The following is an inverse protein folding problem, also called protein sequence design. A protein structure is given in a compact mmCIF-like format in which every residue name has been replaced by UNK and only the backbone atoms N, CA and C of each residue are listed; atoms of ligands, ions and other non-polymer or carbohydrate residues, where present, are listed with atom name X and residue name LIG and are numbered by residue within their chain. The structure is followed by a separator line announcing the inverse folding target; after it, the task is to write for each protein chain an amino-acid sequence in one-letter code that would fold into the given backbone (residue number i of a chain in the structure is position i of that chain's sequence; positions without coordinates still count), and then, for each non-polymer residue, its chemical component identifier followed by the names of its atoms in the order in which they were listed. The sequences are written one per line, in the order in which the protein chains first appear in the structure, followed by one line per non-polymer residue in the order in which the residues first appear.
data_IF_755148211773
#
_entry.id   IF_755148211773
#
_cell.length_a   1.000
_cell.length_b   1.000
_cell.length_c   1.000
_cell.angle_alpha   90.00
_cell.angle_beta   90.00
_cell.angle_gamma   90.00
#
_symmetry.space_group_name_H-M   'P 1'
#
loop_
_entity.id
_entity.type
_entity.pdbx_description
1 polymer ?
#
# COMPACT_ATOMS: atom_id res chain seq x y z
N UNK A 1 1.06 24.30 0.74
CA UNK A 1 0.59 23.28 -0.18
C UNK A 1 1.87 22.51 -0.86
N UNK A 2 2.06 21.25 -0.95
CA UNK A 2 3.68 21.09 -1.50
C UNK A 2 3.59 21.36 -2.99
N UNK A 3 4.95 21.42 -3.12
CA UNK A 3 5.31 21.23 -4.26
C UNK A 3 5.15 20.76 -5.63
N UNK A 4 5.15 20.49 -6.81
CA UNK A 4 4.78 19.48 -7.97
C UNK A 4 5.54 18.55 -7.80
N UNK A 5 6.99 18.66 -8.05
CA UNK A 5 7.75 17.79 -7.43
C UNK A 5 7.90 16.86 -6.21
N UNK A 6 7.88 17.58 -5.49
CA UNK A 6 7.58 16.87 -3.77
C UNK A 6 6.17 16.13 -3.95
N UNK A 7 5.00 16.57 -4.64
CA UNK A 7 3.88 15.49 -4.75
C UNK A 7 4.31 14.26 -5.96
N UNK A 8 5.10 14.35 -6.82
CA UNK A 8 5.61 13.71 -7.76
C UNK A 8 6.34 12.66 -7.00
N UNK A 9 6.90 13.23 -6.40
CA UNK A 9 8.30 11.76 -5.43
C UNK A 9 7.36 11.08 -4.49
N UNK A 10 6.47 12.14 -3.81
CA UNK A 10 6.03 11.01 -2.44
C UNK A 10 4.75 10.13 -2.71
N UNK A 11 3.84 10.83 -3.91
CA UNK A 11 2.61 9.85 -4.05
C UNK A 11 2.45 8.60 -5.56
N UNK A 12 3.57 8.89 -5.89
CA UNK A 12 3.92 7.23 -6.64
C UNK A 12 4.36 6.41 -6.19
N UNK A 13 3.55 5.06 -6.45
CA UNK A 13 3.70 3.90 -5.65
C UNK A 13 3.99 2.63 -6.13
N UNK A 14 3.90 2.63 -7.20
CA UNK A 14 4.23 2.17 -8.45
C UNK A 14 5.69 1.04 -8.50
N UNK A 15 5.37 0.32 -9.71
CA UNK A 15 6.84 -0.56 -9.42
C UNK A 15 8.04 0.66 -9.95
N UNK A 16 8.99 0.32 -9.19
CA UNK A 16 10.21 1.43 -9.75
C UNK A 16 10.29 2.87 -9.31
N UNK A 17 9.05 3.01 -8.24
CA UNK A 17 9.02 4.73 -8.13
C UNK A 17 9.85 4.51 -6.81
N UNK A 18 10.24 5.48 -5.94
CA UNK A 18 10.59 5.77 -5.04
C UNK A 18 9.83 5.27 -3.77
N UNK A 19 8.94 5.40 -3.65
CA UNK A 19 8.01 5.24 -2.83
C UNK A 19 7.35 4.07 -2.93
N UNK A 20 7.33 3.86 -4.30
CA UNK A 20 7.07 2.34 -4.29
C UNK A 20 8.12 1.18 -3.97
N UNK A 21 8.89 1.30 -4.21
CA UNK A 21 10.29 0.64 -3.36
C UNK A 21 10.41 0.48 -2.22
N UNK A 22 9.95 1.75 -1.12
CA UNK A 22 10.04 2.14 -0.10
C UNK A 22 8.58 1.40 0.94
N UNK A 23 7.71 1.05 0.00
CA UNK A 23 6.80 0.41 0.18
C UNK A 23 6.48 -0.92 0.48
N UNK A 24 7.61 -1.27 -0.27
CA UNK A 24 8.05 -2.83 -0.50
C UNK A 24 8.61 -3.25 0.53
N UNK A 25 9.28 -2.23 1.64
CA UNK A 25 10.07 -2.72 2.59
C UNK A 25 9.39 -2.79 4.14
N UNK A 26 8.27 -2.70 3.93
CA UNK A 26 7.52 -2.76 5.20
C UNK A 26 6.13 -3.60 4.75
N UNK A 27 5.33 -3.98 5.77
CA UNK A 27 4.31 -4.66 5.91
C UNK A 27 3.21 -3.68 6.24
N UNK A 28 1.95 -3.84 5.42
CA UNK A 28 1.57 -2.68 5.06
C UNK A 28 -0.19 -3.58 5.81
N UNK A 29 -0.82 -3.55 6.18
CA UNK A 29 -2.01 -3.93 6.67
C UNK A 29 -3.19 -3.51 5.15
N UNK A 30 -3.83 -4.44 4.94
CA UNK A 30 -4.46 -4.62 3.83
C UNK A 30 -6.64 -4.97 4.28
N UNK A 31 -6.96 -5.70 5.53
CA UNK A 31 -7.69 -5.27 6.25
C UNK A 31 -8.03 -5.29 7.58
N UNK A 32 -8.97 -4.85 7.96
CA UNK A 32 -8.98 -5.34 9.43
C UNK A 32 -9.65 -6.81 9.81
N UNK A 33 -8.72 -7.49 11.35
CA UNK A 33 -9.81 -8.78 11.51
C UNK A 33 -10.79 -9.30 11.10
N UNK A 34 -12.04 -7.88 11.33
CA UNK A 34 -13.35 -8.17 10.98
C UNK A 34 -13.87 -8.25 9.62
N UNK A 35 -13.29 -8.06 8.90
CA UNK A 35 -13.78 -7.79 7.57
C UNK A 35 -13.20 -9.34 7.10
N UNK A 36 -12.66 -10.45 7.52
CA UNK A 36 -12.33 -11.28 7.02
C UNK A 36 -13.23 -12.54 7.44
N UNK A 37 -14.12 -13.21 6.53
CA UNK A 37 -15.45 -14.18 6.44
C UNK A 37 -15.40 -15.15 7.31
N UNK A 38 -14.15 -15.93 7.66
CA UNK A 38 -13.20 -17.14 8.65
C UNK A 38 -11.89 -17.06 8.58
N UNK A 39 -11.73 -18.19 9.75
CA UNK A 39 -10.60 -18.08 9.98
C UNK A 39 -9.88 -19.14 9.05
N UNK A 40 -8.51 -18.58 8.18
CA UNK A 40 -7.88 -19.84 7.12
C UNK A 40 -9.03 -19.19 6.03
N UNK A 41 -9.61 -18.30 5.87
CA UNK A 41 -10.52 -18.20 4.25
C UNK A 41 -9.38 -17.99 3.18
N UNK A 42 -10.11 -18.38 1.97
CA UNK A 42 -9.21 -17.74 1.06
C UNK A 42 -8.65 -16.20 0.62
N UNK A 43 -7.76 -15.62 -0.24
CA UNK A 43 -7.71 -14.74 -0.17
C UNK A 43 -8.73 -13.37 -0.55
N UNK A 44 -8.84 -12.21 0.04
CA UNK A 44 -10.19 -11.62 -0.10
C UNK A 44 -9.24 -10.70 -1.18
N UNK A 45 -10.02 -10.44 -2.10
CA UNK A 45 -10.14 -9.16 -2.89
C UNK A 45 -10.24 -7.75 -2.28
N UNK A 46 -9.24 -7.04 -2.57
CA UNK A 46 -8.72 -5.75 -1.39
C UNK A 46 -8.78 -4.25 -3.10
#
# INVERSE_FOLDING_TARGET
MLSQEDNELLTQTGPGTPMGELFRQYWIPALLAEELPENDCPPVRV
#
